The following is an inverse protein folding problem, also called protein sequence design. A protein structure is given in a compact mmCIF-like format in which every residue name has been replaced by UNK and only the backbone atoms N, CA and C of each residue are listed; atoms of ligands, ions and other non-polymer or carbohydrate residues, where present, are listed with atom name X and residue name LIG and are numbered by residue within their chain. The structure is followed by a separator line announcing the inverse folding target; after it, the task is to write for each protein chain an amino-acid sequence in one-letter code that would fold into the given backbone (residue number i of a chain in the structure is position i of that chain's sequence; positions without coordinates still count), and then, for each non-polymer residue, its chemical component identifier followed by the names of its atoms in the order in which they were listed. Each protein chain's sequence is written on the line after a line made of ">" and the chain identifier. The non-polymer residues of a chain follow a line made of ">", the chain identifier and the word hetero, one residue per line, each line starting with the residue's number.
data_IF_706822631354
#
_entry.id   IF_706822631354
#
_cell.length_a   1.000
_cell.length_b   1.000
_cell.length_c   1.000
_cell.angle_alpha   90.00
_cell.angle_beta   90.00
_cell.angle_gamma   90.00
#
_symmetry.space_group_name_H-M   'P 1'
#
loop_
_entity.id
_entity.type
_entity.pdbx_description
1 polymer ?
#
# COMPACT_ATOMS: atom_id res chain seq x y z
N UNK A 1 -50.49 -26.19 44.35
CA UNK A 1 -48.88 -26.08 45.00
C UNK A 1 -48.28 -26.79 43.69
N UNK A 2 -47.59 -26.63 42.92
CA UNK A 2 -47.40 -27.15 42.01
C UNK A 2 -46.04 -27.42 42.37
N UNK A 3 -45.05 -28.98 42.27
CA UNK A 3 -43.32 -28.54 42.65
C UNK A 3 -42.51 -28.26 41.26
N UNK A 4 -41.57 -27.09 41.57
CA UNK A 4 -40.99 -27.31 40.08
C UNK A 4 -39.82 -28.31 39.87
N UNK A 5 -39.60 -28.71 39.19
CA UNK A 5 -38.70 -29.84 38.90
C UNK A 5 -37.42 -29.06 39.04
N UNK A 6 -36.11 -29.24 39.00
CA UNK A 6 -34.50 -29.23 38.82
C UNK A 6 -34.39 -29.61 37.71
N UNK A 7 -33.99 -29.15 36.59
CA UNK A 7 -33.29 -29.22 35.53
C UNK A 7 -31.66 -29.17 35.21
N UNK A 8 -31.05 -30.69 35.85
CA UNK A 8 -29.62 -31.06 35.79
C UNK A 8 -28.98 -30.26 34.51
N UNK A 9 -27.96 -29.44 34.83
CA UNK A 9 -26.80 -28.77 34.03
C UNK A 9 -26.18 -29.92 33.37
N UNK A 10 -26.09 -30.76 32.66
CA UNK A 10 -25.19 -31.83 32.47
C UNK A 10 -23.72 -30.78 32.43
N UNK A 11 -22.64 -30.98 32.82
CA UNK A 11 -21.29 -30.74 32.55
C UNK A 11 -20.69 -31.40 31.41
N UNK A 12 -20.71 -30.32 30.60
CA UNK A 12 -19.86 -30.51 28.83
C UNK A 12 -18.33 -30.78 29.71
N UNK A 13 -17.87 -31.89 29.53
CA UNK A 13 -16.33 -32.20 30.32
C UNK A 13 -15.27 -31.82 28.96
N UNK A 14 -15.20 -30.78 29.77
CA UNK A 14 -13.76 -30.16 28.41
C UNK A 14 -13.05 -31.45 27.73
N UNK A 15 -13.10 -31.08 26.91
CA UNK A 15 -11.78 -32.05 25.78
C UNK A 15 -10.18 -32.12 26.41
N UNK A 16 -9.58 -33.05 26.53
CA UNK A 16 -8.05 -33.05 27.61
C UNK A 16 -7.52 -32.03 26.43
N UNK A 17 -6.68 -30.90 27.15
CA UNK A 17 -6.38 -30.41 26.44
C UNK A 17 -5.03 -30.86 25.50
N UNK A 18 -4.52 -30.79 24.44
CA UNK A 18 -3.62 -31.29 23.64
C UNK A 18 -1.85 -31.31 24.34
N UNK A 19 -1.16 -32.38 24.96
CA UNK A 19 -0.01 -31.64 25.38
C UNK A 19 0.54 -30.98 25.00
N UNK A 20 0.89 -29.88 25.08
CA UNK A 20 2.06 -28.57 24.65
C UNK A 20 3.25 -29.02 24.20
N UNK A 21 3.40 -29.39 23.37
CA UNK A 21 4.71 -29.23 22.91
C UNK A 21 5.77 -28.39 23.37
N UNK A 22 7.19 -29.10 23.98
CA UNK A 22 8.01 -27.93 24.73
C UNK A 22 8.39 -26.81 23.25
N UNK A 23 8.67 -25.82 23.82
CA UNK A 23 8.63 -24.94 22.72
C UNK A 23 10.52 -25.40 22.28
N UNK A 24 10.71 -25.18 21.23
CA UNK A 24 11.98 -25.30 20.95
C UNK A 24 12.63 -24.49 21.08
N UNK A 25 14.09 -24.79 21.36
CA UNK A 25 15.32 -23.73 21.59
C UNK A 25 15.35 -22.80 20.35
N UNK A 26 15.67 -21.31 20.98
CA UNK A 26 16.15 -20.67 19.71
C UNK A 26 17.35 -21.18 19.16
N UNK A 27 17.39 -20.74 17.85
CA UNK A 27 18.78 -20.96 16.67
C UNK A 27 19.44 -19.27 17.38
N UNK A 28 21.03 -19.63 17.63
CA UNK A 28 21.30 -18.29 17.83
C UNK A 28 22.64 -18.66 16.85
N UNK A 29 23.07 -18.20 15.92
CA UNK A 29 24.61 -17.82 15.20
C UNK A 29 24.98 -16.13 15.28
N UNK A 30 25.88 -16.16 15.09
CA UNK A 30 27.05 -14.88 14.51
C UNK A 30 26.99 -15.05 12.73
N UNK A 31 26.70 -15.46 11.82
CA UNK A 31 26.55 -15.40 10.59
C UNK A 31 25.48 -16.98 9.88
N UNK A 32 25.05 -17.04 9.07
CA UNK A 32 24.25 -18.17 8.24
C UNK A 32 24.65 -18.01 6.93
N UNK A 33 25.59 -18.95 6.65
CA UNK A 33 25.76 -19.20 4.83
C UNK A 33 25.65 -20.88 4.70
N UNK A 34 24.41 -21.40 3.91
CA UNK A 34 23.70 -22.69 3.75
C UNK A 34 23.19 -22.51 2.62
N UNK A 35 22.82 -23.35 1.72
CA UNK A 35 22.26 -23.81 0.81
C UNK A 35 20.59 -23.85 1.21
N UNK A 36 20.32 -24.57 2.57
CA UNK A 36 18.90 -24.57 2.81
C UNK A 36 18.80 -24.14 4.42
N UNK A 37 17.68 -23.61 4.82
CA UNK A 37 17.70 -23.85 6.56
C UNK A 37 16.10 -23.90 6.91
N UNK A 38 16.28 -24.60 7.94
CA UNK A 38 14.87 -24.69 8.18
C UNK A 38 14.86 -24.97 9.96
N UNK A 39 14.17 -23.86 10.29
CA UNK A 39 13.71 -24.26 12.24
C UNK A 39 12.46 -24.09 12.46
N UNK A 40 12.00 -24.83 13.72
CA UNK A 40 11.03 -24.70 13.68
C UNK A 40 10.98 -23.54 15.57
N UNK A 41 11.68 -23.22 15.76
CA UNK A 41 10.94 -22.26 17.12
C UNK A 41 12.36 -21.00 16.47
N UNK A 42 12.05 -20.34 17.05
CA UNK A 42 12.50 -18.64 16.80
C UNK A 42 14.50 -18.69 16.13
N UNK A 43 14.71 -17.94 15.79
CA UNK A 43 15.85 -17.53 14.97
C UNK A 43 16.45 -16.27 15.33
N UNK A 44 17.90 -16.16 15.53
CA UNK A 44 18.12 -15.09 15.65
C UNK A 44 19.98 -14.92 15.46
N UNK A 45 19.88 -14.67 14.60
CA UNK A 45 21.17 -14.42 13.82
C UNK A 45 21.59 -12.63 14.10
N UNK A 46 23.26 -12.61 14.44
CA UNK A 46 23.84 -11.42 14.80
C UNK A 46 24.55 -11.02 13.99
N UNK A 47 24.16 -10.88 12.48
CA UNK A 47 25.04 -11.18 10.79
C UNK A 47 24.00 -11.85 10.21
N UNK A 48 25.11 -11.65 8.74
CA UNK A 48 24.47 -11.77 7.41
C UNK A 48 23.57 -13.25 7.49
N UNK A 49 23.32 -13.28 6.74
CA UNK A 49 22.34 -14.29 6.43
C UNK A 49 22.24 -14.43 4.70
N UNK A 50 22.96 -15.68 4.25
CA UNK A 50 23.05 -15.73 2.91
C UNK A 50 22.56 -17.77 2.51
N UNK A 51 21.56 -17.39 1.68
CA UNK A 51 20.66 -19.08 1.53
C UNK A 51 20.74 -18.96 0.52
N UNK A 52 20.98 -20.19 -0.19
CA UNK A 52 20.93 -20.01 -1.80
C UNK A 52 19.60 -20.79 -2.23
N UNK A 53 18.78 -20.85 -1.49
CA UNK A 53 17.66 -21.63 -1.94
C UNK A 53 16.25 -21.33 -0.78
N UNK A 54 16.09 -21.79 -0.13
CA UNK A 54 14.98 -22.38 0.66
C UNK A 54 15.51 -21.82 2.30
N UNK A 55 15.06 -20.27 3.04
CA UNK A 55 14.79 -20.15 4.08
C UNK A 55 13.49 -20.72 5.28
N UNK A 56 13.38 -21.11 5.83
CA UNK A 56 11.95 -21.57 6.35
C UNK A 56 12.26 -21.70 8.21
N UNK A 57 10.95 -20.94 8.70
CA UNK A 57 11.00 -20.56 9.89
C UNK A 57 10.18 -20.50 10.42
N UNK A 58 10.08 -21.61 11.14
CA UNK A 58 8.54 -22.11 12.25
C UNK A 58 8.18 -20.91 13.62
N UNK A 59 9.24 -20.16 13.90
CA UNK A 59 8.90 -18.83 14.82
C UNK A 59 9.14 -17.67 14.44
N UNK A 60 9.28 -16.41 14.77
CA UNK A 60 9.93 -15.52 14.80
C UNK A 60 11.58 -15.37 14.05
N UNK A 61 11.87 -14.74 13.34
CA UNK A 61 13.05 -14.32 12.52
C UNK A 61 13.81 -13.11 13.39
N UNK A 62 14.83 -13.01 13.63
CA UNK A 62 15.84 -11.80 13.85
C UNK A 62 17.05 -11.76 13.33
N UNK A 63 17.36 -10.88 12.24
CA UNK A 63 18.60 -10.73 11.89
C UNK A 63 19.27 -9.31 11.65
N UNK A 64 20.04 -9.51 12.78
CA UNK A 64 21.22 -8.29 12.74
C UNK A 64 22.16 -7.86 11.73
N UNK A 65 21.69 -8.08 10.41
CA UNK A 65 22.41 -7.82 9.29
C UNK A 65 21.44 -7.94 7.81
N UNK A 66 22.12 -8.01 7.00
CA UNK A 66 21.41 -8.42 5.54
C UNK A 66 21.11 -9.76 5.45
N UNK A 67 20.07 -9.95 4.75
CA UNK A 67 19.09 -10.94 4.60
C UNK A 67 19.61 -11.18 2.67
N UNK A 68 19.86 -12.59 1.91
CA UNK A 68 19.97 -12.82 0.73
C UNK A 68 19.52 -14.09 0.67
N UNK A 69 18.37 -14.30 0.33
CA UNK A 69 17.94 -15.98 -0.07
C UNK A 69 16.69 -15.67 -1.88
N UNK A 70 16.81 -17.08 -1.97
CA UNK A 70 15.89 -17.19 -3.18
C UNK A 70 14.49 -16.95 -2.51
N UNK A 71 14.21 -17.70 -1.54
CA UNK A 71 12.70 -17.88 -1.40
C UNK A 71 13.14 -18.04 0.41
N UNK A 72 12.00 -16.89 1.46
CA UNK A 72 11.86 -16.69 2.57
C UNK A 72 10.40 -17.22 3.36
N UNK A 73 10.17 -18.01 4.12
CA UNK A 73 8.83 -18.13 4.43
C UNK A 73 9.25 -17.99 5.75
N UNK A 74 8.47 -16.97 6.88
CA UNK A 74 8.78 -16.90 8.19
C UNK A 74 7.18 -16.78 8.85
N UNK A 75 7.32 -17.95 9.62
CA UNK A 75 5.75 -18.13 9.84
C UNK A 75 4.85 -16.95 11.17
N UNK A 76 6.22 -16.39 11.71
CA UNK A 76 6.18 -15.60 12.70
C UNK A 76 6.29 -14.02 12.18
N UNK A 77 6.95 -13.43 13.00
CA UNK A 77 7.63 -12.10 12.88
C UNK A 77 9.58 -12.18 11.96
N UNK A 78 9.54 -11.25 11.25
CA UNK A 78 10.73 -11.06 10.47
C UNK A 78 11.05 -9.41 10.91
N UNK A 79 12.21 -9.38 11.19
CA UNK A 79 13.01 -8.38 11.65
C UNK A 79 14.37 -8.22 10.78
N UNK A 80 14.83 -7.40 9.99
CA UNK A 80 16.13 -7.32 9.64
C UNK A 80 16.77 -6.33 9.66
N UNK A 81 18.05 -6.05 10.02
CA UNK A 81 18.03 -4.57 10.32
C UNK A 81 18.60 -4.00 9.30
N UNK A 82 19.59 -4.90 8.48
CA UNK A 82 20.37 -4.54 7.20
C UNK A 82 18.98 -4.45 6.05
N UNK A 83 19.58 -5.22 4.60
CA UNK A 83 18.74 -4.92 3.71
C UNK A 83 18.13 -6.20 3.40
N UNK A 84 17.22 -6.33 2.38
CA UNK A 84 16.52 -7.85 2.16
C UNK A 84 16.42 -7.62 0.94
N UNK A 85 17.10 -8.86 0.64
CA UNK A 85 17.39 -9.56 -1.30
C UNK A 85 16.94 -10.39 -1.71
N UNK A 86 15.30 -11.10 -1.43
CA UNK A 86 15.18 -11.94 -1.95
C UNK A 86 14.21 -12.56 -3.57
N UNK A 87 14.03 -13.73 -3.84
CA UNK A 87 13.00 -13.78 -5.29
C UNK A 87 11.38 -13.70 -4.45
N UNK A 88 11.57 -14.19 -3.37
CA UNK A 88 10.04 -14.46 -2.93
C UNK A 88 9.84 -14.41 -1.47
N UNK A 89 9.38 -13.36 -0.69
CA UNK A 89 9.18 -13.06 0.51
C UNK A 89 7.70 -13.80 1.20
N UNK A 90 7.38 -14.63 2.44
CA UNK A 90 6.31 -14.88 2.65
C UNK A 90 6.63 -14.88 4.54
N UNK A 91 5.47 -13.78 4.93
CA UNK A 91 5.72 -13.85 6.53
C UNK A 91 4.15 -13.95 7.15
N UNK A 92 4.03 -14.48 8.21
CA UNK A 92 2.97 -14.55 9.06
C UNK A 92 2.35 -14.24 9.32
N UNK A 93 3.20 -12.99 9.84
CA UNK A 93 2.90 -11.40 10.69
C UNK A 93 3.63 -10.25 10.12
N UNK A 94 4.43 -9.64 10.79
CA UNK A 94 5.16 -8.48 10.46
C UNK A 94 6.52 -8.48 9.82
N UNK A 95 6.53 -7.94 8.83
CA UNK A 95 7.91 -7.50 8.25
C UNK A 95 8.31 -6.01 8.85
N UNK A 96 9.55 -5.93 9.36
CA UNK A 96 10.17 -4.74 9.74
C UNK A 96 11.67 -4.88 8.79
N UNK A 97 12.08 -4.10 8.40
CA UNK A 97 13.15 -3.89 7.73
C UNK A 97 13.71 -2.38 7.96
N UNK A 98 15.30 -2.60 8.38
CA UNK A 98 16.17 -1.11 8.71
C UNK A 98 16.59 -0.64 7.45
N UNK A 99 17.06 -1.83 6.23
CA UNK A 99 17.47 -1.15 5.24
C UNK A 99 16.31 -1.31 3.85
N UNK A 100 17.10 -1.31 3.09
CA UNK A 100 15.96 -1.49 2.26
C UNK A 100 15.41 -3.03 1.35
N UNK A 101 14.29 -2.96 0.52
CA UNK A 101 13.86 -4.32 0.21
C UNK A 101 13.52 -4.65 -1.13
N UNK A 102 14.45 -5.11 -1.60
CA UNK A 102 14.22 -5.91 -2.96
C UNK A 102 13.99 -7.12 -3.25
N UNK A 103 12.70 -7.19 -3.77
CA UNK A 103 11.56 -8.60 -3.83
C UNK A 103 10.94 -8.96 -5.16
N UNK A 104 12.36 -9.63 -6.03
CA UNK A 104 11.64 -9.74 -7.77
C UNK A 104 10.74 -10.81 -7.73
N UNK A 105 9.84 -11.38 -7.11
CA UNK A 105 8.45 -11.88 -7.39
C UNK A 105 7.44 -10.98 -6.61
N UNK A 106 7.17 -11.83 -5.23
CA UNK A 106 6.24 -11.69 -4.44
C UNK A 106 6.32 -11.23 -2.93
N UNK A 107 5.98 -10.05 -2.53
CA UNK A 107 6.45 -10.33 -0.97
C UNK A 107 4.49 -10.32 -0.54
N UNK A 108 4.72 -11.23 0.47
CA UNK A 108 3.18 -11.50 1.34
C UNK A 108 3.23 -11.58 2.73
N UNK A 109 2.13 -10.60 3.09
CA UNK A 109 2.32 -10.65 4.73
C UNK A 109 1.00 -11.46 4.97
N UNK A 110 0.67 -11.58 6.65
CA UNK A 110 -0.53 -12.18 7.35
C UNK A 110 -0.34 -13.35 6.72
N UNK A 111 0.36 -14.41 6.07
CA UNK A 111 -0.23 -15.60 5.51
C UNK A 111 -0.19 -16.55 6.94
N UNK A 112 -1.27 -17.25 6.91
CA UNK A 112 -1.48 -18.73 7.48
C UNK A 112 -0.69 -19.66 7.44
N UNK A 113 -0.71 -20.53 8.33
CA UNK A 113 0.27 -21.33 8.61
C UNK A 113 0.08 -22.47 7.81
N UNK A 114 -1.25 -22.52 7.65
CA UNK A 114 -1.76 -23.97 6.29
C UNK A 114 -1.70 -22.93 5.15
N UNK A 115 -1.82 -22.02 4.40
CA UNK A 115 -1.33 -21.41 3.41
C UNK A 115 -0.02 -21.41 3.12
N UNK A 116 0.98 -21.14 3.85
CA UNK A 116 2.28 -21.28 3.90
C UNK A 116 3.08 -22.72 3.64
N UNK A 117 2.09 -23.95 4.48
CA UNK A 117 2.54 -25.14 4.06
C UNK A 117 2.01 -26.28 2.86
N UNK A 118 0.79 -25.31 2.20
CA UNK A 118 0.02 -25.52 1.14
C UNK A 118 1.21 -25.28 -0.05
N UNK A 119 1.76 -23.61 -0.01
CA UNK A 119 2.99 -23.04 -0.86
C UNK A 119 3.91 -24.46 -1.09
N UNK A 120 4.35 -24.60 0.26
CA UNK A 120 5.73 -25.37 0.33
C UNK A 120 5.47 -26.98 0.10
N UNK A 121 4.41 -27.72 -0.55
CA UNK A 121 3.53 -28.51 -0.77
C UNK A 121 3.97 -29.79 0.76
N UNK A 122 3.59 -29.36 1.72
CA UNK A 122 4.08 -30.09 3.18
C UNK A 122 2.48 -30.65 3.15
N UNK A 123 1.76 -30.55 2.81
CA UNK A 123 0.06 -30.61 2.95
C UNK A 123 0.17 -32.79 2.02
N UNK A 124 1.38 -33.00 1.49
CA UNK A 124 1.38 -34.07 0.25
C UNK A 124 2.09 -35.12 1.19
N UNK A 125 2.39 -34.83 2.77
CA UNK A 125 3.81 -35.87 3.11
C UNK A 125 2.74 -36.66 4.05
N UNK A 126 2.85 -37.98 4.13
CA UNK A 126 2.70 -38.75 5.24
C UNK A 126 3.12 -38.84 6.44
N UNK A 127 2.18 -38.00 7.03
CA UNK A 127 2.02 -37.77 8.37
C UNK A 127 1.65 -39.07 9.56
N UNK A 128 2.65 -38.90 10.81
CA UNK A 128 1.84 -40.16 11.84
C UNK A 128 0.32 -39.94 12.26
N UNK A 129 -0.46 -41.02 12.54
CA UNK A 129 -1.70 -40.71 12.89
C UNK A 129 -1.72 -39.71 13.68
N UNK A 130 -2.41 -38.59 13.84
CA UNK A 130 -3.09 -37.50 15.36
C UNK A 130 -1.78 -36.52 14.86
N UNK A 131 -0.77 -36.46 14.06
CA UNK A 131 -0.44 -35.26 14.11
C UNK A 131 -0.28 -34.53 12.74
N UNK A 132 -0.25 -33.25 12.97
CA UNK A 132 -0.74 -32.39 12.19
C UNK A 132 1.03 -31.57 11.78
N UNK A 133 1.04 -31.38 10.82
CA UNK A 133 2.12 -30.84 9.97
C UNK A 133 2.64 -29.14 10.51
N UNK A 134 1.37 -28.58 10.90
CA UNK A 134 1.69 -27.13 12.12
C UNK A 134 1.77 -27.52 13.21
N UNK A 135 2.26 -28.69 13.96
CA UNK A 135 2.51 -29.13 15.15
C UNK A 135 4.00 -29.49 15.12
N UNK A 136 4.75 -29.50 14.09
CA UNK A 136 6.16 -30.08 13.74
C UNK A 136 6.34 -28.49 12.89
N UNK A 137 6.01 -27.88 12.32
CA UNK A 137 6.60 -26.71 11.62
C UNK A 137 6.45 -25.31 12.40
N UNK A 138 5.54 -25.23 12.99
CA UNK A 138 4.86 -23.76 13.45
C UNK A 138 5.04 -23.78 14.76
N UNK A 139 6.05 -22.96 15.44
CA UNK A 139 6.41 -22.54 16.75
C UNK A 139 5.13 -22.70 18.16
N UNK A 140 4.81 -23.25 18.78
CA UNK A 140 3.44 -23.62 19.72
C UNK A 140 2.98 -22.04 19.66
N UNK A 141 3.66 -20.89 20.11
CA UNK A 141 3.10 -19.92 21.20
C UNK A 141 2.61 -18.87 18.96
N UNK A 142 3.23 -19.10 18.08
CA UNK A 142 2.81 -18.42 16.99
C UNK A 142 1.70 -19.25 16.62
N UNK A 143 1.09 -20.24 16.14
CA UNK A 143 0.22 -21.09 16.51
C UNK A 143 -0.55 -20.40 16.95
N UNK A 144 -0.69 -20.41 18.23
CA UNK A 144 -1.81 -19.70 19.58
C UNK A 144 -2.16 -18.32 19.06
N UNK A 145 -0.84 -17.54 18.80
CA UNK A 145 -0.91 -16.18 18.30
C UNK A 145 -2.11 -16.14 17.01
N UNK A 146 -1.85 -16.91 16.05
CA UNK A 146 -2.85 -17.61 14.77
C UNK A 146 -3.82 -17.68 15.10
N UNK A 147 -4.60 -18.57 16.26
CA UNK A 147 -5.36 -18.58 16.38
C UNK A 147 -6.55 -17.34 17.17
N UNK A 148 -5.92 -16.69 17.78
CA UNK A 148 -6.73 -15.28 18.21
C UNK A 148 -6.88 -14.48 17.43
N UNK A 149 -6.31 -14.72 16.18
CA UNK A 149 -6.32 -12.99 15.15
C UNK A 149 -6.09 -11.79 16.17
N UNK A 150 -5.23 -12.01 16.79
CA UNK A 150 -5.41 -10.63 18.06
C UNK A 150 -5.01 -9.41 17.14
N UNK A 151 -6.10 -8.56 17.61
CA UNK A 151 -6.66 -7.12 17.17
C UNK A 151 -5.77 -6.38 17.42
N UNK A 152 -4.33 -6.70 18.06
CA UNK A 152 -3.66 -5.39 18.58
C UNK A 152 -2.80 -5.22 17.20
N UNK A 153 -3.10 -3.86 16.84
CA UNK A 153 -2.21 -3.39 15.23
C UNK A 153 -0.70 -4.02 14.79
N UNK A 154 -0.73 -4.37 13.47
CA UNK A 154 0.57 -4.70 13.39
C UNK A 154 0.56 -6.29 12.70
N UNK A 155 -0.34 -7.00 13.08
CA UNK A 155 -0.85 -7.95 11.81
C UNK A 155 -1.02 -7.73 10.60
N UNK A 156 0.40 -8.66 10.02
CA UNK A 156 0.59 -8.22 8.14
C UNK A 156 0.86 -7.00 7.75
N UNK A 157 1.15 -6.19 8.34
CA UNK A 157 2.30 -4.90 8.70
C UNK A 157 3.72 -5.19 7.67
N UNK A 158 4.04 -3.93 7.21
CA UNK A 158 5.38 -4.22 6.71
C UNK A 158 5.66 -2.96 6.87
N UNK A 159 6.90 -2.64 7.48
CA UNK A 159 8.03 -1.45 8.00
C UNK A 159 9.01 -1.49 7.65
N UNK A 160 9.17 -0.48 6.64
CA UNK A 160 10.87 -0.23 6.28
C UNK A 160 11.62 1.35 5.78
N UNK A 161 12.56 1.37 6.45
CA UNK A 161 13.16 2.46 6.68
C UNK A 161 13.52 3.28 5.48
N UNK A 162 13.58 2.15 4.62
CA UNK A 162 14.36 2.38 3.14
C UNK A 162 13.36 2.35 1.94
N UNK A 163 13.62 2.26 0.61
CA UNK A 163 12.66 1.98 -0.42
C UNK A 163 12.14 0.44 -0.16
N UNK A 164 11.18 0.26 -1.05
CA UNK A 164 10.28 -1.21 -1.13
C UNK A 164 10.47 -1.45 -2.94
N UNK A 165 11.29 -2.33 -3.60
CA UNK A 165 10.53 -2.75 -4.40
C UNK A 165 10.13 -4.19 -4.93
N UNK A 166 9.24 -4.21 -5.59
CA UNK A 166 8.91 -5.44 -5.65
C UNK A 166 8.39 -5.82 -7.16
N UNK A 167 7.68 -7.18 -7.32
CA UNK A 167 6.54 -7.08 -8.91
C UNK A 167 5.08 -7.18 -8.24
N UNK A 168 5.17 -7.83 -6.88
CA UNK A 168 3.61 -8.39 -6.76
C UNK A 168 3.65 -7.97 -4.76
N UNK A 169 2.94 -7.26 -4.96
CA UNK A 169 2.63 -6.79 -3.06
C UNK A 169 1.19 -7.58 -2.57
N UNK A 170 1.16 -8.01 -1.70
CA UNK A 170 -0.30 -8.87 -0.89
C UNK A 170 0.13 -8.46 0.48
N UNK A 171 -0.17 -7.06 1.19
CA UNK A 171 0.24 -6.68 2.31
C UNK A 171 -1.32 -6.74 3.26
N UNK A 172 -1.30 -7.45 4.21
CA UNK A 172 -2.69 -7.70 4.93
C UNK A 172 -2.88 -6.80 5.99
N UNK A 173 -2.09 -6.11 6.59
CA UNK A 173 -1.82 -5.17 6.91
C UNK A 173 -1.53 -3.53 6.74
N UNK A 174 -1.05 -2.89 7.22
CA UNK A 174 0.17 -1.19 7.12
C UNK A 174 1.21 -1.54 6.27
N UNK A 175 1.45 -0.61 4.55
CA UNK A 175 2.89 -0.52 4.31
C UNK A 175 2.94 0.89 5.05
N UNK A 176 4.17 1.07 5.33
CA UNK A 176 4.69 2.43 5.93
C UNK A 176 6.25 1.92 5.70
N UNK A 177 6.68 2.89 4.52
CA UNK A 177 8.01 3.22 4.19
C UNK A 177 8.45 4.84 4.09
N UNK A 178 9.23 5.04 4.59
CA UNK A 178 10.10 6.47 4.74
C UNK A 178 10.58 6.62 3.56
N UNK A 179 10.77 5.74 3.08
CA UNK A 179 11.33 6.41 1.00
C UNK A 179 10.23 5.59 0.02
N UNK A 180 10.83 4.94 -1.39
CA UNK A 180 9.85 4.84 -2.05
C UNK A 180 9.36 3.59 -1.95
N UNK A 181 8.09 3.32 -2.67
CA UNK A 181 7.67 1.95 -3.28
C UNK A 181 7.55 2.17 -5.05
N UNK A 182 8.39 0.95 -5.35
CA UNK A 182 8.25 0.47 -6.23
C UNK A 182 7.56 -0.87 -6.69
N UNK A 183 6.29 -0.80 -7.63
CA UNK A 183 5.69 -2.22 -7.44
C UNK A 183 4.93 -2.40 -8.99
N UNK A 184 5.56 -3.26 -9.34
CA UNK A 184 4.24 -3.79 -10.39
C UNK A 184 2.72 -3.97 -10.50
N UNK A 185 2.61 -4.48 -9.08
CA UNK A 185 1.27 -4.44 -9.02
C UNK A 185 1.06 -4.57 -7.82
N UNK A 186 0.30 -3.49 -6.93
CA UNK A 186 -0.44 -3.94 -5.44
C UNK A 186 -1.43 -4.09 -5.56
N UNK A 187 -1.81 -5.62 -5.39
CA UNK A 187 -2.62 -6.77 -5.07
C UNK A 187 -3.60 -6.43 -3.99
N UNK A 188 -3.18 -6.26 -3.08
CA UNK A 188 -3.97 -5.60 -1.84
C UNK A 188 -2.94 -5.00 -0.78
N UNK A 189 -3.58 -4.24 -0.06
CA UNK A 189 -3.41 -3.32 1.21
C UNK A 189 -4.42 -3.62 2.02
N UNK A 190 -4.76 -4.37 3.09
CA UNK A 190 -5.21 -4.54 4.43
C UNK A 190 -6.04 -3.07 4.98
N UNK A 191 -4.62 -2.16 5.07
CA UNK A 191 -4.76 -0.90 6.00
C UNK A 191 -4.04 -0.25 5.15
N UNK A 192 -3.60 0.65 5.44
CA UNK A 192 -2.86 2.22 5.35
C UNK A 192 -1.70 2.13 4.14
N UNK A 193 -1.35 2.80 3.35
CA UNK A 193 -0.47 2.17 2.60
C UNK A 193 0.18 4.01 2.59
N UNK A 194 1.58 4.09 2.93
CA UNK A 194 2.62 4.71 2.61
C UNK A 194 3.57 4.70 2.48
N UNK A 195 4.05 5.89 1.95
CA UNK A 195 5.70 6.26 1.42
C UNK A 195 6.04 7.68 0.93
N UNK A 196 7.30 7.45 0.77
CA UNK A 196 7.43 9.00 0.39
C UNK A 196 7.28 9.20 -1.09
N UNK A 197 7.39 8.30 -2.28
CA UNK A 197 6.71 8.16 -3.54
C UNK A 197 6.11 7.39 -3.76
N UNK A 198 5.16 7.02 -4.75
CA UNK A 198 4.14 5.52 -4.89
C UNK A 198 4.39 5.67 -6.25
N UNK A 199 5.35 4.66 -6.53
CA UNK A 199 5.22 3.63 -8.33
C UNK A 199 4.82 2.92 -8.48
N UNK A 200 3.49 2.55 -9.29
CA UNK A 200 3.08 1.40 -9.25
C UNK A 200 2.55 1.19 -11.21
N UNK A 201 2.89 -0.14 -11.68
CA UNK A 201 2.95 -0.55 -13.64
C UNK A 201 1.48 -0.84 -13.78
N UNK A 202 1.01 -1.11 -12.78
CA UNK A 202 -0.13 -1.61 -12.77
C UNK A 202 -1.20 -1.43 -12.14
N UNK A 203 -2.30 -2.43 -11.28
CA UNK A 203 -3.11 -1.65 -10.12
C UNK A 203 -2.74 -1.70 -9.02
N UNK A 204 -3.21 -0.80 -8.26
CA UNK A 204 -3.05 -0.31 -6.82
C UNK A 204 -4.15 -0.53 -6.02
N UNK A 205 -4.51 -1.46 -4.98
CA UNK A 205 -5.64 -1.76 -4.12
C UNK A 205 -5.55 -1.76 -2.67
N UNK A 206 -5.85 -0.38 -2.24
CA UNK A 206 -5.44 -0.02 -0.80
C UNK A 206 -7.19 -0.27 -0.39
N UNK A 207 -7.64 -0.87 1.17
CA UNK A 207 -8.52 -0.89 1.47
C UNK A 207 -8.75 0.58 2.82
N UNK A 208 -7.90 0.84 3.24
CA UNK A 208 -7.62 2.24 3.53
C UNK A 208 -7.17 3.22 3.16
N UNK A 209 -6.48 4.53 3.50
CA UNK A 209 -5.76 5.27 3.47
C UNK A 209 -4.24 5.22 2.10
N UNK A 210 -4.20 5.66 0.90
CA UNK A 210 -2.96 5.90 0.25
C UNK A 210 -2.23 7.35 0.29
N UNK A 211 -1.07 7.36 1.12
CA UNK A 211 -0.70 8.53 1.55
C UNK A 211 0.61 7.91 0.83
N UNK A 212 1.34 9.43 0.10
CA UNK A 212 2.16 10.08 -0.56
C UNK A 212 2.44 11.43 0.45
N UNK A 213 4.30 11.75 0.53
CA UNK A 213 5.07 13.18 1.05
C UNK A 213 5.22 13.53 -1.00
N UNK A 214 5.08 13.16 -1.54
CA UNK A 214 5.73 13.60 -2.97
C UNK A 214 4.89 13.05 -4.32
N UNK A 215 4.65 12.34 -4.76
CA UNK A 215 3.63 11.61 -5.86
C UNK A 215 3.23 10.15 -5.70
N UNK A 216 2.32 9.96 -6.42
CA UNK A 216 1.38 8.98 -6.75
C UNK A 216 1.48 8.89 -8.36
N UNK A 217 1.72 7.25 -8.46
CA UNK A 217 2.08 7.57 -10.20
C UNK A 217 1.72 5.74 -9.82
N UNK A 218 0.53 5.53 -10.76
CA UNK A 218 0.02 4.26 -10.92
C UNK A 218 -0.40 4.05 -12.30
N UNK A 219 -0.04 3.48 -12.93
CA UNK A 219 -0.46 3.50 -14.82
C UNK A 219 -1.41 2.74 -14.46
N UNK A 220 -1.89 2.08 -14.09
CA UNK A 220 -3.16 0.79 -13.41
C UNK A 220 -4.61 1.67 -12.73
N UNK A 221 -5.30 0.97 -12.39
CA UNK A 221 -6.25 2.24 -11.41
C UNK A 221 -5.48 2.15 -10.47
N UNK A 222 -6.29 2.99 -9.74
CA UNK A 222 -5.57 3.45 -8.26
C UNK A 222 -7.04 3.08 -7.80
N UNK A 223 -6.93 2.31 -6.55
CA UNK A 223 -8.49 2.07 -5.56
C UNK A 223 -8.23 2.00 -4.38
N UNK A 224 -8.82 3.00 -3.43
CA UNK A 224 -8.31 3.61 -2.14
C UNK A 224 -9.49 3.78 -1.42
N UNK A 225 -9.28 3.57 -0.15
CA UNK A 225 -10.29 4.03 0.89
C UNK A 225 -10.07 5.72 1.10
N UNK A 226 -9.49 6.23 0.95
CA UNK A 226 -8.96 7.74 0.77
C UNK A 226 -7.57 7.96 0.41
N UNK A 227 -7.27 8.79 -0.57
CA UNK A 227 -6.18 9.12 -1.61
C UNK A 227 -5.42 10.52 -0.96
N UNK A 228 -4.35 10.64 -0.83
CA UNK A 228 -3.85 11.75 -0.07
C UNK A 228 -2.41 11.78 -0.74
N UNK A 229 -2.05 12.96 -1.39
CA UNK A 229 -0.48 12.99 -2.23
C UNK A 229 -0.37 14.76 -1.59
N UNK A 230 1.03 14.85 -1.18
CA UNK A 230 1.47 16.28 -0.97
C UNK A 230 2.05 16.79 -2.62
N UNK A 231 2.07 16.30 -3.46
CA UNK A 231 2.09 16.39 -5.18
C UNK A 231 1.10 15.98 -5.81
N UNK A 232 1.23 15.49 -7.00
CA UNK A 232 0.76 14.81 -8.22
C UNK A 232 0.09 13.48 -8.09
N UNK A 233 -1.20 13.67 -7.99
CA UNK A 233 -1.77 12.68 -8.33
C UNK A 233 -1.78 12.01 -10.05
N UNK A 234 -1.10 10.54 -10.74
CA UNK A 234 -1.33 10.50 -11.70
C UNK A 234 -1.73 9.03 -11.80
N UNK A 235 -3.29 8.68 -12.66
CA UNK A 235 -2.93 7.30 -12.82
C UNK A 235 -3.89 6.44 -14.05
N UNK A 236 -3.84 5.36 -14.47
CA UNK A 236 -5.07 4.92 -15.28
C UNK A 236 -6.18 5.34 -14.93
N UNK A 237 -6.92 5.48 -13.73
CA UNK A 237 -7.98 5.63 -13.01
C UNK A 237 -7.81 5.94 -11.71
N UNK A 238 -8.62 6.52 -10.97
CA UNK A 238 -8.79 7.06 -9.73
C UNK A 238 -10.16 6.96 -9.05
N UNK A 239 -10.55 5.68 -8.10
CA UNK A 239 -11.46 5.17 -7.51
C UNK A 239 -11.12 5.71 -6.02
N UNK A 240 -11.92 6.42 -5.16
CA UNK A 240 -12.08 6.53 -3.78
C UNK A 240 -13.14 5.95 -3.39
N UNK A 241 -13.30 5.81 -1.97
CA UNK A 241 -14.12 5.21 -1.30
C UNK A 241 -14.48 6.94 -0.28
N UNK A 242 -13.70 7.05 0.33
CA UNK A 242 -13.49 9.05 0.85
C UNK A 242 -13.27 9.68 0.04
N UNK A 243 -12.37 10.51 0.18
CA UNK A 243 -12.25 12.01 -0.08
C UNK A 243 -10.73 11.39 -1.53
N UNK A 244 -10.62 12.40 -1.99
CA UNK A 244 -9.20 12.58 -2.91
C UNK A 244 -8.36 14.22 -3.25
N UNK A 245 -7.17 14.01 -2.80
CA UNK A 245 -6.45 15.23 -2.38
C UNK A 245 -5.37 15.16 -2.71
N UNK A 246 -5.13 16.12 -3.60
CA UNK A 246 -3.59 16.34 -4.09
C UNK A 246 -3.08 17.85 -3.55
N UNK A 247 -1.87 18.02 -3.14
CA UNK A 247 -1.82 19.80 -3.42
C UNK A 247 -1.04 20.12 -4.95
N UNK A 248 -0.57 19.29 -5.60
CA UNK A 248 -0.55 19.52 -6.41
C UNK A 248 -1.56 19.45 -7.36
N UNK A 249 -1.46 18.50 -8.65
CA UNK A 249 -2.54 18.20 -9.55
C UNK A 249 -3.03 16.57 -9.75
N UNK A 250 -3.92 16.41 -10.05
CA UNK A 250 -5.03 14.85 -9.84
C UNK A 250 -5.55 14.70 -11.75
N UNK A 251 -4.68 13.55 -12.28
CA UNK A 251 -4.66 13.31 -13.35
C UNK A 251 -4.98 11.59 -13.60
N UNK A 252 -6.01 11.44 -14.62
CA UNK A 252 -6.07 10.07 -15.23
C UNK A 252 -6.41 10.12 -16.81
N UNK A 253 -6.50 8.85 -17.15
CA UNK A 253 -6.90 8.54 -18.41
C UNK A 253 -8.59 8.18 -18.49
N UNK A 254 -8.50 7.20 -17.49
CA UNK A 254 -10.15 6.96 -17.06
C UNK A 254 -10.91 7.87 -16.15
N UNK A 255 -11.62 7.10 -15.42
CA UNK A 255 -12.27 7.89 -14.47
C UNK A 255 -12.08 8.09 -13.41
N UNK A 256 -12.05 9.46 -12.70
CA UNK A 256 -11.92 9.75 -11.11
C UNK A 256 -13.00 10.08 -10.58
N UNK A 257 -13.00 9.19 -9.74
CA UNK A 257 -14.52 9.46 -8.55
C UNK A 257 -14.19 9.02 -7.22
N UNK A 258 -14.74 9.94 -6.37
CA UNK A 258 -14.96 9.47 -5.09
C UNK A 258 -16.52 9.59 -4.69
N UNK A 259 -16.71 8.83 -4.01
CA UNK A 259 -17.65 7.75 -4.08
C UNK A 259 -18.49 8.69 -2.82
N UNK A 260 -18.26 8.82 -1.53
CA UNK A 260 -18.61 9.84 -0.29
C UNK A 260 -17.96 11.04 -0.28
N UNK A 261 -16.79 10.93 -1.16
CA UNK A 261 -16.33 12.33 -0.48
C UNK A 261 -15.86 13.50 -1.14
N UNK A 262 -14.73 14.31 -1.03
CA UNK A 262 -15.08 15.29 -2.09
C UNK A 262 -13.34 15.09 -2.96
N UNK A 263 -13.34 15.91 -4.19
CA UNK A 263 -11.94 15.65 -4.71
C UNK A 263 -11.51 17.34 -4.53
N UNK A 264 -10.16 17.20 -4.22
CA UNK A 264 -9.58 18.78 -3.91
C UNK A 264 -8.29 18.72 -4.62
N UNK A 265 -7.71 19.67 -5.63
CA UNK A 265 -6.19 20.13 -6.39
C UNK A 265 -6.04 21.32 -6.20
N UNK A 266 -4.91 21.13 -5.14
CA UNK A 266 -4.34 23.04 -5.52
C UNK A 266 -3.64 23.67 -6.84
N UNK A 267 -3.75 22.24 -7.43
CA UNK A 267 -3.83 22.83 -9.05
C UNK A 267 -4.53 22.67 -10.12
N UNK A 268 -5.32 21.67 -10.93
CA UNK A 268 -5.82 21.22 -12.28
C UNK A 268 -6.10 19.32 -11.53
N UNK A 269 -7.82 19.36 -11.79
CA UNK A 269 -7.94 17.92 -11.53
C UNK A 269 -8.68 17.79 -13.56
N UNK A 270 -7.55 16.68 -13.75
CA UNK A 270 -8.20 16.62 -15.26
C UNK A 270 -8.38 15.07 -15.42
N UNK A 271 -9.00 14.62 -16.29
CA UNK A 271 -10.00 13.34 -17.02
C UNK A 271 -9.91 13.07 -18.54
N UNK A 272 -9.68 12.38 -19.35
CA UNK A 272 -10.29 11.90 -20.62
C UNK A 272 -11.57 11.21 -20.34
N UNK A 273 -12.07 11.18 -19.33
CA UNK A 273 -13.25 10.26 -18.89
C UNK A 273 -14.15 10.89 -17.75
N UNK A 274 -14.74 10.30 -17.29
CA UNK A 274 -15.75 11.28 -15.82
C UNK A 274 -15.38 11.34 -15.02
N UNK A 275 -15.59 12.75 -14.22
CA UNK A 275 -15.34 13.09 -13.31
C UNK A 275 -16.43 13.07 -12.45
N UNK A 276 -15.96 12.49 -10.90
CA UNK A 276 -17.22 12.24 -9.96
C UNK A 276 -17.09 12.60 -8.82
N UNK A 277 -17.49 13.56 -7.69
CA UNK A 277 -17.29 13.65 -6.39
C UNK A 277 -19.16 13.37 -6.02
N UNK A 278 -18.84 12.65 -4.39
CA UNK A 278 -20.33 12.76 -3.78
C UNK A 278 -20.51 14.04 -3.20
N UNK A 279 -19.32 14.90 -2.92
CA UNK A 279 -19.37 16.09 -2.50
C UNK A 279 -18.73 17.76 -2.97
N UNK A 280 -17.95 17.92 -2.85
CA UNK A 280 -17.37 18.81 -3.84
C UNK A 280 -16.37 18.69 -4.60
N UNK A 281 -15.93 19.72 -5.82
CA UNK A 281 -14.61 19.37 -6.67
C UNK A 281 -14.42 20.61 -6.38
N UNK A 282 -13.14 20.28 -6.16
CA UNK A 282 -12.16 22.28 -5.78
C UNK A 282 -10.99 21.66 -6.52
N UNK A 283 -10.68 22.75 -7.42
CA UNK A 283 -9.34 22.68 -8.07
C UNK A 283 -8.71 24.78 -8.10
N UNK A 284 -7.71 24.58 -7.70
CA UNK A 284 -6.62 25.67 -7.97
C UNK A 284 -7.03 26.41 -9.07
N UNK A 285 -6.24 25.77 -9.89
CA UNK A 285 -6.64 26.14 -11.34
C UNK A 285 -7.88 25.26 -12.61
N UNK A 286 -8.03 24.60 -12.77
CA UNK A 286 -8.58 24.32 -13.80
C UNK A 286 -8.92 22.91 -13.20
N UNK A 287 -9.86 22.50 -14.13
CA UNK A 287 -11.34 21.10 -13.92
C UNK A 287 -11.51 20.59 -15.22
N UNK A 288 -11.40 19.55 -15.50
CA UNK A 288 -11.56 18.95 -16.81
C UNK A 288 -11.78 17.65 -17.18
N UNK A 289 -12.79 17.15 -17.25
CA UNK A 289 -13.81 15.64 -17.58
C UNK A 289 -14.39 15.85 -18.86
N UNK A 290 -13.46 14.95 -19.70
CA UNK A 290 -14.00 15.07 -21.09
C UNK A 290 -15.41 14.38 -21.51
N UNK A 291 -15.81 13.30 -20.48
CA UNK A 291 -17.11 12.95 -20.58
C UNK A 291 -17.99 13.26 -19.38
N UNK A 292 -17.78 14.26 -18.88
CA UNK A 292 -18.90 14.81 -18.02
C UNK A 292 -18.15 14.92 -16.60
N UNK A 293 -18.94 16.24 -15.94
CA UNK A 293 -18.58 16.54 -14.45
C UNK A 293 -19.48 16.39 -13.88
N UNK A 294 -19.75 15.90 -12.62
CA UNK A 294 -21.10 15.99 -11.50
C UNK A 294 -19.89 16.28 -10.17
N UNK A 295 -21.23 16.57 -9.62
CA UNK A 295 -21.18 16.50 -8.35
C UNK A 295 -22.25 16.34 -6.93
N UNK A 296 -22.07 16.08 -6.24
CA UNK A 296 -23.62 16.03 -5.36
C UNK A 296 -24.36 16.89 -5.10
N UNK A 297 -25.76 17.30 -5.26
CA UNK A 297 -26.87 18.12 -5.54
C UNK A 297 -26.52 19.87 -4.85
N UNK A 298 -26.78 19.44 -3.79
CA UNK A 298 -26.01 19.87 -2.14
C UNK A 298 -24.84 21.12 -2.65
N UNK A 299 -24.28 20.37 -3.63
CA UNK A 299 -22.08 20.98 -3.46
C UNK A 299 -22.23 21.77 -4.78
N UNK A 300 -20.56 21.95 -5.50
CA UNK A 300 -20.70 22.73 -6.40
C UNK A 300 -18.68 22.60 -6.68
N UNK A 301 -18.39 22.64 -8.00
CA UNK A 301 -17.70 22.56 -8.54
C UNK A 301 -16.56 24.54 -8.62
N UNK A 302 -15.61 24.13 -7.94
CA UNK A 302 -14.40 25.25 -8.13
C UNK A 302 -13.49 24.95 -8.84
N UNK A 303 -13.10 25.92 -9.73
CA UNK A 303 -11.85 26.10 -10.56
C UNK A 303 -11.74 27.77 -10.37
N UNK A 304 -10.46 27.62 -10.77
CA UNK A 304 -9.40 28.97 -10.98
C UNK A 304 -9.80 30.15 -9.40
N UNK A 305 -9.37 29.05 -8.37
CA UNK A 305 -9.44 30.11 -7.10
C UNK A 305 -8.39 30.51 -6.75
N UNK A 306 -7.47 30.16 -6.92
CA UNK A 306 -6.12 31.08 -7.02
C UNK A 306 -5.61 31.71 -8.36
N UNK A 307 -6.32 31.88 -9.10
CA UNK A 307 -5.97 32.83 -10.21
C UNK A 307 -6.74 34.09 -10.51
N UNK A 308 -6.76 35.20 -10.86
CA UNK A 308 -7.60 36.14 -11.43
C UNK A 308 -8.53 36.08 -12.16
N UNK A 309 -9.36 36.63 -12.43
CA UNK A 309 -10.47 36.18 -13.10
C UNK A 309 -10.35 36.83 -14.57
N UNK A 310 -9.13 37.42 -15.22
CA UNK A 310 -8.89 37.47 -16.39
C UNK A 310 -8.01 36.38 -16.95
N UNK A 311 -7.89 35.38 -16.30
CA UNK A 311 -7.07 34.11 -16.35
C UNK A 311 -7.43 33.29 -16.63
N UNK A 312 -9.29 33.17 -16.26
CA UNK A 312 -10.39 32.01 -16.78
C UNK A 312 -10.35 31.34 -17.20
N UNK A 313 -10.70 31.87 -18.11
CA UNK A 313 -10.88 31.25 -19.84
C UNK A 313 -9.35 31.01 -20.63
N UNK A 314 -8.05 30.77 -19.80
CA UNK A 314 -7.39 29.83 -20.63
C UNK A 314 -6.21 29.07 -19.51
N UNK A 315 -6.98 29.28 -18.24
CA UNK A 315 -5.90 28.67 -16.95
C UNK A 315 -6.70 28.39 -15.77
N UNK A 316 -7.71 29.17 -15.66
CA UNK A 316 -8.85 28.93 -14.50
C UNK A 316 -10.26 28.62 -14.63
N UNK A 317 -10.02 27.35 -15.72
CA UNK A 317 -11.62 26.78 -16.42
C UNK A 317 -12.20 25.52 -16.03
N UNK A 318 -13.21 25.25 -16.51
CA UNK A 318 -13.71 23.85 -16.03
C UNK A 318 -14.36 23.60 -17.76
N UNK A 319 -13.84 22.20 -18.28
CA UNK A 319 -14.56 21.94 -19.49
C UNK A 319 -15.00 20.60 -18.95
N UNK A 320 -16.04 20.05 -20.02
CA UNK A 320 -17.02 18.87 -20.17
C UNK A 320 -17.60 18.71 -21.15
N UNK A 321 -17.97 17.27 -22.00
CA UNK A 321 -18.83 17.29 -22.99
C UNK A 321 -20.35 17.92 -22.83
N UNK A 322 -20.86 18.27 -21.53
CA UNK A 322 -22.00 19.14 -21.23
C UNK A 322 -21.21 20.04 -20.25
N UNK A 323 -22.07 21.17 -20.28
CA UNK A 323 -21.75 22.08 -19.18
C UNK A 323 -22.50 21.77 -17.72
N UNK A 324 -21.92 21.75 -16.44
CA UNK A 324 -22.08 21.14 -15.43
C UNK A 324 -22.99 22.59 -15.05
N UNK A 325 -24.05 21.90 -14.02
CA UNK A 325 -25.01 22.75 -13.58
C UNK A 325 -24.61 23.48 -12.13
N UNK A 326 -23.46 23.03 -11.69
CA UNK A 326 -23.01 23.11 -9.89
C UNK A 326 -21.65 24.08 -10.18
N UNK A 327 -21.70 24.91 -11.56
CA UNK A 327 -20.33 25.46 -10.94
C UNK A 327 -20.53 26.96 -10.15
N UNK A 328 -19.51 27.57 -9.31
CA UNK A 328 -19.29 28.32 -8.54
C UNK A 328 -18.38 29.05 -8.59
N UNK A 329 -17.29 28.48 -9.34
CA UNK A 329 -15.77 29.37 -9.70
C UNK A 329 -15.62 29.15 -11.23
N UNK A 330 -14.70 29.82 -11.35
CA UNK A 330 -14.26 29.57 -13.26
C UNK A 330 -15.09 29.77 -13.99
N UNK A 331 -14.23 29.91 -15.04
CA UNK A 331 -15.00 30.10 -16.43
C UNK A 331 -15.10 28.54 -17.25
N UNK A 332 -16.84 28.37 -17.61
CA UNK A 332 -16.96 27.28 -18.62
C UNK A 332 -16.30 27.32 -20.08
N UNK A 333 -15.16 26.59 -20.71
CA UNK A 333 -14.51 26.59 -22.30
C UNK A 333 -15.06 25.22 -22.60
N UNK A 334 -15.84 25.67 -23.71
CA UNK A 334 -15.78 24.28 -24.30
C UNK A 334 -14.23 23.31 -25.16
N UNK A 335 -14.71 22.02 -25.27
CA UNK A 335 -13.29 21.29 -26.31
C UNK A 335 -12.19 21.52 -25.55
N UNK A 336 -12.09 21.47 -24.40
CA UNK A 336 -10.66 21.51 -23.74
C UNK A 336 -10.55 20.11 -23.13
N UNK A 337 -9.40 19.93 -22.74
CA UNK A 337 -9.26 17.91 -23.02
C UNK A 337 -7.89 17.87 -22.28
N UNK A 338 -7.78 16.26 -21.70
CA UNK A 338 -6.59 16.35 -20.34
C UNK A 338 -4.73 16.69 -21.53
N UNK A 339 -5.13 16.46 -22.78
CA UNK A 339 -3.64 16.95 -23.58
C UNK A 339 -3.94 18.59 -23.21
N UNK A 340 -5.02 19.08 -23.28
CA UNK A 340 -4.13 20.50 -22.83
C UNK A 340 -3.94 21.16 -21.48
N UNK A 341 -4.65 20.36 -20.95
CA UNK A 341 -3.68 20.84 -19.49
C UNK A 341 -2.14 20.25 -19.13
N UNK A 342 -2.34 18.65 -20.12
CA UNK A 342 -0.87 18.49 -20.53
C UNK A 342 0.37 19.81 -21.16
N UNK A 343 -0.39 19.99 -22.29
CA UNK A 343 0.23 21.36 -22.83
C UNK A 343 0.72 21.94 -22.01
N UNK A 344 -0.30 22.85 -20.76
CA UNK A 344 -0.13 23.81 -19.86
C UNK A 344 0.97 23.60 -18.80
N UNK A 345 1.13 22.03 -18.66
CA UNK A 345 2.06 22.10 -17.81
C UNK A 345 3.46 21.82 -18.18
N UNK A 346 3.76 21.80 -19.78
CA UNK A 346 4.80 21.71 -20.44
C UNK A 346 5.48 22.58 -20.40
N UNK A 347 4.36 23.65 -20.98
CA UNK A 347 4.76 25.23 -20.93
C UNK A 347 5.28 25.88 -19.68
N UNK A 348 4.48 25.57 -18.56
CA UNK A 348 4.97 25.87 -17.15
C UNK A 348 6.28 25.18 -16.86
N UNK A 349 6.49 24.11 -17.19
CA UNK A 349 8.21 23.09 -16.79
C UNK A 349 9.05 23.75 -17.40
N UNK A 350 9.05 24.07 -18.48
CA UNK A 350 9.56 24.40 -19.79
C UNK A 350 10.05 26.74 -19.29
N UNK A 351 9.10 27.09 -18.04
CA UNK A 351 9.26 28.53 -18.36
C UNK A 351 9.84 28.89 -17.03
N UNK A 352 9.75 27.58 -15.87
CA UNK A 352 10.39 27.86 -14.57
C UNK A 352 12.22 27.44 -15.29
N UNK A 353 12.37 26.49 -15.86
CA UNK A 353 13.07 26.22 -15.96
C UNK A 353 14.57 27.48 -16.53
N UNK A 354 13.66 28.50 -17.75
CA UNK A 354 14.72 29.43 -17.44
C UNK A 354 14.46 30.32 -16.46
N UNK A 355 13.71 30.47 -16.47
CA UNK A 355 13.49 31.72 -14.92
C UNK A 355 14.37 30.90 -13.68
N UNK A 356 15.16 29.94 -13.61
CA UNK A 356 15.86 29.33 -12.67
C UNK A 356 17.07 29.66 -13.01
N UNK A 357 17.71 29.23 -14.51
CA UNK A 357 18.80 29.18 -14.63
C UNK A 357 19.20 31.25 -14.93
N UNK A 358 18.02 31.60 -15.29
CA UNK A 358 18.59 33.45 -14.81
C UNK A 358 18.10 34.08 -13.60
N UNK A 359 17.88 33.58 -12.48
CA UNK A 359 18.62 34.05 -11.14
C UNK A 359 19.22 33.56 -10.86
N UNK A 360 19.73 32.38 -11.05
CA UNK A 360 21.12 31.58 -10.85
C UNK A 360 22.46 32.49 -11.63
N UNK A 361 21.68 32.72 -12.58
CA UNK A 361 23.09 33.66 -13.57
C UNK A 361 23.06 35.42 -12.77
N UNK A 362 21.87 35.83 -12.16
CA UNK A 362 21.62 37.29 -11.69
C UNK A 362 22.47 37.58 -10.60
N UNK A 363 22.14 36.14 -9.94
CA UNK A 363 23.14 35.90 -8.69
C UNK A 363 24.68 35.32 -8.97
N UNK A 364 25.38 35.00 -9.73
CA UNK A 364 26.73 34.82 -10.14
C UNK A 364 27.21 36.12 -10.70
N UNK A 365 26.60 37.15 -11.28
CA UNK A 365 27.28 38.65 -11.66
C UNK A 365 26.93 39.59 -10.65
N UNK A 366 25.98 38.37 -9.44
CA UNK A 366 26.39 39.83 -8.31
C UNK A 366 27.58 39.75 -7.27
N UNK A 367 27.95 38.65 -7.59
CA UNK A 367 29.65 38.46 -6.83
C UNK A 367 30.71 39.07 -7.39
#
# INVERSE_FOLDING_TARGET
>A
MTKIAATSRTRKTAKPAAPVLPAPEPVQAKSLKRKQFASTGDVHILGDVIITTQLIVGGDLLIDGDLIAEEVFCLGKLTVTGDVQVQSLYVGHTLDVGGHIDVEFLIKTGCSAEWMARVLELDQRKLAEGQSFIDLLVHPAIAARQAHHDVFGGFGDIQCLGYLSCADLDCHGNLQLDEDLEASEVQFVGGHLAAASIHVTGDCNCQGEVFSETHIEVEGSLFAGEIISQGNIEAGAIGSQGDITAWGSIRAKGEISALFGEIHAGRWIATAATLYAAKYIKAGESVVGEKGISCGKDYGIFAGSVLPRSAWATQGMISAATKPRLILSGEFVEGKKLRHIDALEKKRNKELDWEISRRVKREMLAE
#
